data_IF_015958622580
#
_entry.id   IF_015958622580
#
_cell.length_a   1.000
_cell.length_b   1.000
_cell.length_c   1.000
_cell.angle_alpha   90.00
_cell.angle_beta   90.00
_cell.angle_gamma   90.00
#
_symmetry.space_group_name_H-M   'P 1'
#
loop_
_entity.id
_entity.type
_entity.pdbx_description
1 polymer ?
#
# COMPACT_ATOMS: atom_id res chain seq x y z
N UNK A 1 14.32 -64.08 30.55
CA UNK A 1 15.50 -63.65 29.79
C UNK A 1 14.59 -63.94 28.48
N UNK A 2 13.85 -62.50 28.19
CA UNK A 2 12.82 -62.54 27.67
C UNK A 2 13.30 -61.86 25.76
N UNK A 3 13.32 -62.13 25.01
CA UNK A 3 13.34 -61.29 23.55
C UNK A 3 12.32 -60.82 23.04
N UNK A 4 11.68 -59.81 22.88
CA UNK A 4 10.59 -59.64 21.99
C UNK A 4 10.87 -59.28 20.81
N UNK A 5 10.12 -59.78 19.45
CA UNK A 5 10.63 -59.56 18.28
C UNK A 5 9.07 -58.86 18.33
N UNK A 6 9.56 -57.52 17.70
CA UNK A 6 8.24 -56.51 17.10
C UNK A 6 8.78 -56.81 15.62
N UNK A 7 7.40 -57.25 15.22
CA UNK A 7 6.55 -57.47 13.92
C UNK A 7 5.69 -56.09 13.70
N UNK A 8 6.27 -54.88 13.42
CA UNK A 8 5.78 -54.14 12.49
C UNK A 8 5.21 -54.36 11.06
N UNK A 9 4.30 -54.94 10.50
CA UNK A 9 3.74 -55.51 9.49
C UNK A 9 3.12 -53.84 8.92
N UNK A 10 4.71 -53.56 7.74
CA UNK A 10 4.05 -52.52 6.76
C UNK A 10 3.04 -52.87 5.89
N UNK A 11 1.70 -52.74 5.81
CA UNK A 11 0.45 -52.65 4.97
C UNK A 11 1.14 -51.96 3.54
N UNK A 12 1.76 -52.85 2.64
CA UNK A 12 2.02 -52.11 1.27
C UNK A 12 0.55 -52.36 0.67
N UNK A 13 0.20 -51.33 0.38
CA UNK A 13 -0.92 -50.92 -1.04
C UNK A 13 -0.28 -50.48 -1.89
N UNK A 14 -0.08 -50.81 -2.84
CA UNK A 14 0.36 -50.11 -4.57
C UNK A 14 1.94 -49.31 -4.47
N UNK A 15 2.66 -50.88 -4.48
CA UNK A 15 4.31 -50.28 -4.78
C UNK A 15 5.07 -49.20 -4.39
N UNK A 16 4.65 -48.36 -4.00
CA UNK A 16 4.92 -47.42 -3.44
C UNK A 16 4.83 -46.82 -2.00
N UNK A 17 6.27 -46.50 -1.45
CA UNK A 17 6.47 -46.21 -0.28
C UNK A 17 6.34 -44.73 -0.25
N UNK A 18 4.99 -44.25 0.12
CA UNK A 18 4.88 -42.48 0.39
C UNK A 18 5.47 -42.36 1.73
N UNK A 19 6.36 -42.18 1.83
CA UNK A 19 7.48 -41.16 2.79
C UNK A 19 7.06 -39.88 2.84
N UNK A 20 6.79 -39.17 4.09
CA UNK A 20 6.35 -38.00 5.01
C UNK A 20 7.51 -37.10 3.60
N UNK A 21 8.40 -37.24 3.01
CA UNK A 21 9.38 -36.57 2.15
C UNK A 21 8.81 -36.45 0.75
N UNK A 22 7.38 -37.03 0.42
CA UNK A 22 7.41 -36.86 -1.55
C UNK A 22 6.53 -35.77 -1.10
N UNK A 23 6.02 -35.17 0.02
CA UNK A 23 5.00 -34.42 -0.07
C UNK A 23 5.70 -32.74 -0.32
N UNK A 24 6.72 -32.61 0.83
CA UNK A 24 7.38 -31.53 0.14
C UNK A 24 8.02 -31.45 -1.16
N UNK A 25 8.40 -32.56 -2.03
CA UNK A 25 8.97 -32.15 -3.07
C UNK A 25 8.33 -32.27 -4.18
N UNK A 26 6.47 -32.57 -3.93
CA UNK A 26 5.73 -31.86 -5.14
C UNK A 26 4.56 -31.03 -5.05
N UNK A 27 4.87 -30.19 -3.49
CA UNK A 27 3.60 -29.01 -2.97
C UNK A 27 4.48 -27.97 -3.67
N UNK A 28 5.86 -27.86 -2.88
CA UNK A 28 6.96 -26.76 -2.88
C UNK A 28 6.82 -26.15 -4.68
N UNK A 29 7.46 -27.11 -5.23
CA UNK A 29 7.14 -26.46 -6.61
C UNK A 29 6.56 -26.16 -7.75
N UNK A 30 5.52 -26.93 -7.81
CA UNK A 30 4.53 -26.96 -8.18
C UNK A 30 3.15 -26.01 -7.70
N UNK A 31 3.34 -25.46 -6.45
CA UNK A 31 2.40 -24.10 -6.15
C UNK A 31 2.88 -23.01 -5.28
N UNK A 32 4.93 -23.08 -4.82
CA UNK A 32 4.81 -21.86 -4.37
C UNK A 32 5.85 -20.72 -5.73
N UNK A 33 6.18 -21.53 -6.18
CA UNK A 33 7.08 -20.96 -7.27
C UNK A 33 5.97 -20.22 -8.17
N UNK A 34 5.06 -20.68 -9.03
CA UNK A 34 3.80 -19.94 -9.64
C UNK A 34 3.36 -19.05 -8.49
N UNK A 35 2.75 -18.70 -7.67
CA UNK A 35 2.47 -17.74 -7.13
C UNK A 35 3.49 -17.04 -6.76
N UNK A 36 5.03 -17.29 -5.84
CA UNK A 36 5.90 -16.40 -5.94
C UNK A 36 5.92 -15.42 -7.11
N UNK A 37 5.91 -16.04 -7.85
CA UNK A 37 6.30 -15.44 -9.57
C UNK A 37 5.18 -13.83 -9.53
N UNK A 38 3.75 -14.64 -9.73
CA UNK A 38 2.64 -13.84 -9.63
C UNK A 38 2.57 -12.66 -8.24
N UNK A 39 2.99 -12.88 -7.45
CA UNK A 39 3.16 -11.76 -6.55
C UNK A 39 4.02 -10.93 -6.77
N UNK A 40 5.36 -11.28 -7.27
CA UNK A 40 6.40 -10.20 -7.83
C UNK A 40 5.88 -9.61 -8.70
N UNK A 41 5.32 -10.16 -10.15
CA UNK A 41 4.45 -9.51 -10.79
C UNK A 41 3.19 -8.22 -10.49
N UNK A 42 2.72 -8.83 -9.57
CA UNK A 42 1.67 -7.84 -8.87
C UNK A 42 2.36 -6.52 -8.67
N UNK A 43 3.22 -7.09 -7.92
CA UNK A 43 3.93 -5.51 -6.85
C UNK A 43 5.06 -4.58 -7.51
N UNK A 44 5.39 -5.36 -8.90
CA UNK A 44 5.95 -4.65 -10.03
C UNK A 44 4.72 -3.42 -10.52
N UNK A 45 4.09 -4.04 -11.01
CA UNK A 45 2.63 -3.34 -11.93
C UNK A 45 1.60 -3.05 -10.87
N UNK A 46 1.85 -2.46 -9.61
CA UNK A 46 1.44 -2.35 -8.71
C UNK A 46 1.11 -0.30 -8.70
N UNK A 47 2.17 -0.21 -8.63
CA UNK A 47 1.76 1.69 -8.70
C UNK A 47 0.87 2.50 -10.14
N UNK A 48 1.41 1.67 -11.46
CA UNK A 48 0.25 1.88 -12.57
C UNK A 48 -0.61 1.62 -12.59
N UNK A 49 -1.00 0.24 -11.66
CA UNK A 49 -2.27 -0.46 -11.45
C UNK A 49 -3.30 0.20 -10.93
N UNK A 50 -2.61 0.91 -9.51
CA UNK A 50 -3.19 2.15 -8.72
C UNK A 50 -3.36 3.38 -9.38
N UNK A 51 -3.11 3.94 -9.93
CA UNK A 51 -3.59 5.49 -10.54
C UNK A 51 -4.27 4.86 -11.47
N UNK A 52 -4.34 3.88 -12.21
CA UNK A 52 -5.25 3.79 -13.37
C UNK A 52 -6.58 3.14 -12.43
N UNK A 53 -6.89 2.74 -11.65
CA UNK A 53 -7.32 2.42 -10.69
C UNK A 53 -8.42 2.81 -10.23
N UNK A 54 -7.41 4.26 -9.13
CA UNK A 54 -7.97 5.21 -8.84
C UNK A 54 -8.33 5.86 -9.44
N UNK A 55 -7.94 6.41 -11.12
CA UNK A 55 -8.53 7.48 -11.81
C UNK A 55 -10.06 6.87 -12.37
N UNK A 56 -10.05 5.89 -12.58
CA UNK A 56 -11.35 5.15 -13.14
C UNK A 56 -12.50 4.69 -12.22
N UNK A 57 -11.90 4.74 -10.94
CA UNK A 57 -12.84 5.03 -10.11
C UNK A 57 -13.37 5.88 -9.70
N UNK A 58 -12.56 7.01 -9.68
CA UNK A 58 -13.05 8.65 -9.42
C UNK A 58 -14.21 8.68 -10.74
N UNK A 59 -13.41 8.71 -11.91
CA UNK A 59 -15.09 8.61 -13.09
C UNK A 59 -16.24 8.00 -12.70
N UNK A 60 -16.32 7.25 -12.64
CA UNK A 60 -17.24 6.00 -12.32
C UNK A 60 -18.57 6.67 -11.26
N UNK A 61 -17.79 6.29 -9.81
CA UNK A 61 -18.44 7.26 -8.06
C UNK A 61 -18.88 8.62 -8.34
N UNK A 62 -17.49 9.40 -9.10
CA UNK A 62 -17.71 10.98 -8.99
C UNK A 62 -17.12 11.25 -7.42
N UNK A 63 -16.29 10.25 -6.93
CA UNK A 63 -16.30 10.78 -5.20
C UNK A 63 -14.62 11.29 -5.44
N UNK A 64 -14.81 12.37 -4.86
CA UNK A 64 -13.28 13.49 -4.88
C UNK A 64 -12.25 12.83 -4.11
N UNK A 65 -12.60 11.87 -3.10
CA UNK A 65 -11.25 11.25 -2.19
C UNK A 65 -10.72 10.47 -3.32
N UNK A 66 -10.91 9.66 -4.29
CA UNK A 66 -10.55 8.91 -5.59
C UNK A 66 -9.68 9.85 -6.50
N UNK A 67 -10.07 10.97 -6.70
CA UNK A 67 -10.03 11.96 -7.59
C UNK A 67 -8.69 12.64 -6.74
N UNK A 68 -8.32 13.08 -5.43
CA UNK A 68 -7.75 13.63 -5.18
C UNK A 68 -5.95 12.52 -5.11
N UNK A 69 -6.68 10.80 -4.67
CA UNK A 69 -5.97 10.36 -4.53
C UNK A 69 -5.04 9.63 -5.80
N UNK A 70 -5.73 9.79 -6.60
CA UNK A 70 -5.23 9.70 -8.02
C UNK A 70 -4.38 11.13 -8.46
N UNK A 71 -4.72 12.27 -7.59
CA UNK A 71 -3.48 13.58 -7.92
C UNK A 71 -2.19 13.13 -6.99
N UNK A 72 -2.44 12.80 -5.84
CA UNK A 72 -1.46 12.32 -5.10
C UNK A 72 -0.26 10.91 -5.55
N UNK A 73 -1.10 10.20 -6.45
CA UNK A 73 -0.16 9.45 -7.11
C UNK A 73 0.40 10.28 -7.80
N UNK A 74 0.26 10.88 -8.86
CA UNK A 74 0.59 11.17 -9.96
C UNK A 74 1.84 12.87 -9.26
N UNK A 75 1.47 13.00 -7.98
CA UNK A 75 2.58 14.08 -7.54
C UNK A 75 3.62 13.04 -7.06
N UNK A 76 3.05 11.93 -6.19
CA UNK A 76 4.76 11.02 -5.77
C UNK A 76 5.27 10.33 -6.91
N UNK A 77 4.67 10.56 -7.96
CA UNK A 77 5.39 9.77 -9.23
C UNK A 77 7.00 10.93 -9.54
N UNK A 78 6.00 12.62 -9.56
CA UNK A 78 7.32 13.64 -9.80
C UNK A 78 8.07 13.84 -8.95
N UNK A 79 7.88 13.46 -7.64
CA UNK A 79 8.67 13.61 -6.34
C UNK A 79 9.54 12.59 -6.23
N UNK A 80 9.16 11.22 -7.02
CA UNK A 80 10.53 10.11 -7.21
C UNK A 80 11.51 10.07 -7.74
N UNK A 81 10.77 10.91 -9.22
CA UNK A 81 12.06 11.58 -9.98
C UNK A 81 12.79 12.53 -9.73
N UNK A 82 12.02 13.59 -8.86
CA UNK A 82 13.07 14.81 -8.63
C UNK A 82 13.79 14.00 -7.28
N UNK A 83 13.38 12.97 -6.40
CA UNK A 83 14.34 12.73 -5.65
C UNK A 83 15.39 12.24 -6.42
N UNK A 84 15.68 11.19 -7.43
CA UNK A 84 16.26 10.07 -8.59
C UNK A 84 16.93 10.73 -9.23
N UNK A 85 16.78 12.05 -9.65
CA UNK A 85 17.89 13.16 -10.25
C UNK A 85 18.26 13.65 -9.22
N UNK A 86 18.11 13.86 -8.36
CA UNK A 86 18.58 14.62 -6.92
C UNK A 86 19.98 14.07 -6.59
N UNK A 87 19.85 12.38 -6.16
CA UNK A 87 20.57 11.38 -5.91
C UNK A 87 21.35 10.94 -7.26
N UNK A 88 21.37 11.08 -8.37
CA UNK A 88 21.82 11.24 -9.24
C UNK A 88 23.07 11.51 -9.71
N UNK A 89 22.70 13.13 -9.39
CA UNK A 89 23.63 14.53 -9.31
C UNK A 89 24.47 14.26 -8.44
N UNK A 90 23.98 14.36 -6.92
CA UNK A 90 24.84 14.43 -5.94
C UNK A 90 25.62 13.18 -5.45
N UNK A 91 25.15 12.17 -6.36
CA UNK A 91 26.22 11.17 -6.27
C UNK A 91 27.28 10.64 -7.06
N UNK A 92 27.52 11.38 -7.92
CA UNK A 92 28.79 12.03 -8.72
C UNK A 92 28.25 11.71 -10.37
N UNK A 93 27.09 10.84 -10.54
CA UNK A 93 26.57 11.24 -12.50
C UNK A 93 27.55 10.31 -13.18
N UNK A 94 28.61 9.27 -12.76
CA UNK A 94 29.31 8.32 -13.41
C UNK A 94 28.59 7.35 -13.42
N UNK A 95 27.79 6.73 -12.76
CA UNK A 95 28.08 5.25 -11.57
C UNK A 95 26.53 4.68 -12.00
N UNK A 96 25.29 5.84 -12.60
CA UNK A 96 24.13 4.50 -12.00
C UNK A 96 24.20 3.08 -12.86
N UNK A 97 24.80 3.22 -13.59
CA UNK A 97 24.92 1.72 -14.40
C UNK A 97 26.50 0.81 -13.43
N UNK A 98 27.44 1.23 -13.39
CA UNK A 98 28.66 0.94 -12.93
C UNK A 98 28.87 0.49 -11.19
N UNK A 99 28.84 2.22 -10.72
CA UNK A 99 29.85 2.14 -9.40
C UNK A 99 29.19 2.62 -8.05
N UNK A 100 29.13 1.90 -7.25
CA UNK A 100 29.07 2.19 -5.39
C UNK A 100 27.84 1.99 -5.20
N UNK A 101 26.60 1.57 -6.00
CA UNK A 101 25.66 1.20 -5.24
C UNK A 101 25.60 0.08 -5.34
N UNK A 102 24.94 -1.18 -4.88
CA UNK A 102 24.92 -2.32 -5.33
C UNK A 102 24.67 -2.84 -6.43
N UNK A 103 25.02 -3.32 -7.31
CA UNK A 103 24.31 -3.38 -8.69
C UNK A 103 23.24 -4.28 -8.56
N UNK A 104 22.43 -3.18 -9.29
CA UNK A 104 20.94 -3.83 -9.73
C UNK A 104 21.12 -5.03 -10.83
N UNK A 105 20.53 -6.18 -10.39
CA UNK A 105 20.32 -7.03 -11.38
C UNK A 105 20.27 -6.72 -12.51
N UNK A 106 21.01 -6.86 -13.62
CA UNK A 106 20.32 -6.52 -15.14
C UNK A 106 19.39 -7.61 -15.70
N UNK A 107 18.41 -8.46 -14.65
CA UNK A 107 17.90 -9.37 -14.62
C UNK A 107 16.26 -9.01 -14.94
N UNK A 108 16.19 -9.03 -16.27
CA UNK A 108 14.58 -8.39 -16.59
C UNK A 108 13.81 -9.15 -15.15
N UNK A 109 13.70 -9.67 -14.74
CA UNK A 109 12.60 -9.97 -13.76
C UNK A 109 12.49 -9.29 -12.22
N UNK A 110 13.84 -8.26 -12.04
CA UNK A 110 13.62 -7.02 -11.18
C UNK A 110 13.54 -5.67 -11.41
N UNK A 111 13.33 -5.63 -12.89
CA UNK A 111 13.02 -4.77 -13.02
C UNK A 111 11.62 -3.92 -12.82
N UNK A 112 10.70 -2.64 -12.38
CA UNK A 112 9.96 -2.33 -12.63
C UNK A 112 9.01 -2.16 -14.01
N UNK A 113 7.46 -1.88 -14.07
CA UNK A 113 6.64 -2.09 -15.41
C UNK A 113 6.43 -3.06 -16.22
N UNK A 114 6.01 -2.96 -17.23
CA UNK A 114 5.63 -3.85 -18.35
C UNK A 114 6.71 -4.40 -18.76
N UNK A 115 6.81 -5.53 -19.08
CA UNK A 115 8.11 -6.20 -19.96
C UNK A 115 8.07 -6.29 -21.76
N UNK A 116 6.97 -5.35 -22.09
CA UNK A 116 6.64 -5.29 -23.52
C UNK A 116 6.63 -3.52 -23.60
N UNK A 117 6.97 -3.09 -24.29
CA UNK A 117 6.67 -1.49 -24.35
C UNK A 117 5.51 -1.57 -25.64
N UNK A 118 4.10 -1.02 -25.11
CA UNK A 118 3.50 -0.50 -26.72
C UNK A 118 3.10 0.85 -26.61
N UNK A 119 4.02 1.78 -25.88
CA UNK A 119 3.98 3.51 -25.23
C UNK A 119 4.72 3.43 -25.32
N UNK A 120 6.01 4.68 -25.66
CA UNK A 120 7.52 5.02 -24.93
C UNK A 120 7.24 5.75 -23.60
N UNK A 121 6.48 6.77 -23.60
CA UNK A 121 5.81 7.68 -22.40
C UNK A 121 5.91 7.33 -21.29
N UNK A 122 5.63 6.13 -20.61
CA UNK A 122 5.81 5.28 -19.45
C UNK A 122 7.59 5.17 -19.05
N UNK A 123 8.38 5.04 -20.25
CA UNK A 123 9.80 4.38 -19.79
C UNK A 123 10.41 5.98 -19.41
N UNK A 124 9.72 6.94 -19.94
CA UNK A 124 10.58 8.44 -19.06
C UNK A 124 9.36 8.52 -17.99
N UNK A 125 8.66 7.97 -17.31
CA UNK A 125 8.06 8.30 -16.16
C UNK A 125 8.41 7.41 -15.07
N UNK A 126 8.82 5.64 -15.56
CA UNK A 126 9.36 4.60 -14.63
C UNK A 126 10.74 4.34 -14.85
N UNK A 127 11.71 5.29 -15.62
CA UNK A 127 12.70 4.82 -15.60
C UNK A 127 13.92 4.76 -14.15
N UNK A 128 14.61 3.27 -14.53
CA UNK A 128 14.91 2.91 -13.16
C UNK A 128 16.00 3.36 -11.95
N UNK A 129 15.68 4.43 -11.57
CA UNK A 129 16.10 5.78 -10.60
C UNK A 129 16.19 5.10 -9.16
N UNK A 130 17.16 5.43 -8.47
CA UNK A 130 17.21 5.32 -7.12
C UNK A 130 16.74 6.22 -6.57
N UNK A 131 16.07 6.02 -5.16
CA UNK A 131 15.52 4.62 -4.71
C UNK A 131 14.54 3.87 -5.61
N UNK A 132 14.01 2.60 -5.21
CA UNK A 132 13.40 1.88 -5.78
C UNK A 132 12.00 2.09 -5.91
N UNK A 133 11.76 2.44 -7.13
CA UNK A 133 10.58 2.80 -7.31
C UNK A 133 8.87 2.15 -6.47
N UNK A 134 8.86 1.08 -6.81
CA UNK A 134 8.07 -0.02 -6.08
C UNK A 134 7.16 0.63 -4.28
N UNK A 135 9.10 0.32 -3.64
CA UNK A 135 8.72 0.37 -2.54
C UNK A 135 8.54 1.76 -2.10
N UNK A 136 9.27 2.95 -2.54
CA UNK A 136 8.74 4.66 -2.18
C UNK A 136 7.47 4.56 -2.60
N UNK A 137 6.90 4.02 -3.92
CA UNK A 137 5.51 4.27 -3.78
C UNK A 137 4.55 3.66 -2.60
N UNK A 138 4.81 1.98 -2.68
CA UNK A 138 4.05 1.76 -1.36
C UNK A 138 4.65 2.18 0.31
N UNK A 139 5.55 3.16 0.26
CA UNK A 139 6.22 3.56 1.37
C UNK A 139 5.12 4.86 1.77
N UNK A 140 4.60 5.63 0.57
CA UNK A 140 4.48 6.88 0.40
C UNK A 140 2.63 6.26 0.52
N UNK A 141 2.25 5.67 0.02
CA UNK A 141 0.28 5.01 0.05
C UNK A 141 0.21 4.43 1.57
N UNK A 142 1.10 3.85 2.40
CA UNK A 142 0.99 3.26 3.52
C UNK A 142 0.78 4.23 4.44
N UNK A 143 1.58 5.50 4.15
CA UNK A 143 1.62 6.80 4.89
C UNK A 143 0.75 7.62 4.94
N UNK A 144 0.24 7.45 3.44
CA UNK A 144 -0.69 8.31 3.24
C UNK A 144 -2.20 7.77 3.77
N UNK A 145 -2.44 6.40 3.45
CA UNK A 145 -3.49 6.45 3.81
C UNK A 145 -3.77 5.76 5.53
N UNK A 146 -2.76 5.51 6.33
CA UNK A 146 -2.17 5.17 7.64
C UNK A 146 -2.50 6.68 8.41
N UNK A 147 -1.73 8.11 7.58
CA UNK A 147 -2.17 9.29 8.30
C UNK A 147 -3.78 9.68 8.08
N UNK A 148 -4.64 8.95 7.13
CA UNK A 148 -6.15 9.31 6.42
C UNK A 148 -7.12 8.72 7.71
N UNK A 149 -6.51 7.30 8.32
CA UNK A 149 -7.01 6.48 8.96
C UNK A 149 -6.78 6.87 10.50
N UNK A 150 -5.82 7.71 10.59
CA UNK A 150 -5.36 7.99 12.16
C UNK A 150 -6.27 9.36 11.83
N UNK A 151 -6.77 10.46 11.16
CA UNK A 151 -7.51 11.44 11.75
C UNK A 151 -8.75 11.26 11.11
N UNK A 152 -9.62 10.13 10.73
CA UNK A 152 -10.68 10.04 11.03
C UNK A 152 -10.78 9.04 12.53
N UNK A 153 -10.09 8.57 13.27
CA UNK A 153 -10.09 7.38 14.33
C UNK A 153 -10.51 8.36 15.18
N UNK A 154 -10.58 9.37 15.57
CA UNK A 154 -11.91 10.29 16.75
C UNK A 154 -13.22 9.64 16.59
N UNK A 155 -13.59 10.20 14.90
CA UNK A 155 -14.77 9.61 15.07
C UNK A 155 -15.30 8.48 14.33
N UNK A 156 -14.22 7.52 14.32
CA UNK A 156 -14.64 6.48 14.43
C UNK A 156 -15.29 5.62 15.93
N UNK A 157 -14.39 6.32 16.58
CA UNK A 157 -14.50 5.96 17.91
C UNK A 157 -15.98 7.10 18.89
N UNK A 158 -15.84 7.21 18.66
CA UNK A 158 -17.54 7.95 18.49
C UNK A 158 -18.86 7.21 18.24
N UNK A 159 -18.61 6.60 16.94
CA UNK A 159 -19.52 5.85 16.04
C UNK A 159 -19.82 4.43 16.73
N UNK A 160 -18.93 4.27 18.11
CA UNK A 160 -19.70 2.99 18.49
C UNK A 160 -18.42 2.12 18.90
N UNK A 161 -18.49 0.92 19.72
CA UNK A 161 -17.85 -0.13 19.63
C UNK A 161 -16.92 -0.93 18.18
N UNK A 162 -18.40 -0.99 17.16
CA UNK A 162 -18.34 -1.82 16.47
C UNK A 162 -17.20 -1.32 15.16
N UNK A 163 -17.41 0.44 15.29
CA UNK A 163 -16.52 0.82 14.32
C UNK A 163 -14.98 1.07 14.74
N UNK A 164 -14.96 0.52 16.15
CA UNK A 164 -13.50 0.99 16.71
C UNK A 164 -12.41 -0.42 15.67
N UNK A 165 -13.42 -1.49 15.88
CA UNK A 165 -12.60 -2.59 14.98
C UNK A 165 -12.43 -2.28 13.80
N UNK A 166 -12.37 -1.27 13.02
CA UNK A 166 -12.09 -0.64 11.70
C UNK A 166 -10.65 -0.19 11.70
N UNK A 167 -10.28 0.47 12.28
CA UNK A 167 -9.17 1.33 12.34
C UNK A 167 -8.00 0.43 12.14
N UNK A 168 -8.37 -0.30 13.65
CA UNK A 168 -7.47 -1.51 14.04
C UNK A 168 -6.91 -2.36 12.91
N UNK A 169 -8.15 -2.98 11.60
CA UNK A 169 -8.21 -3.96 10.82
C UNK A 169 -7.45 -3.37 9.90
N UNK A 170 -7.92 -1.64 9.55
CA UNK A 170 -6.98 -1.11 8.52
C UNK A 170 -5.85 -1.20 8.83
N UNK A 171 -5.44 -0.50 9.81
CA UNK A 171 -3.80 -0.37 10.48
C UNK A 171 -3.20 -1.59 10.27
N UNK A 172 -3.40 -3.10 10.51
CA UNK A 172 -3.14 -4.24 10.40
C UNK A 172 -2.93 -4.20 9.07
N UNK A 173 -4.14 -4.05 8.42
CA UNK A 173 -3.43 -4.40 6.72
C UNK A 173 -2.47 -3.67 5.86
N UNK A 174 -2.45 -2.76 6.40
CA UNK A 174 -1.18 -1.80 5.50
C UNK A 174 0.36 -2.33 6.03
N UNK A 175 -0.01 -2.45 7.45
CA UNK A 175 1.32 -2.94 8.11
C UNK A 175 1.50 -4.50 6.67
N UNK A 176 0.44 -5.81 7.04
CA UNK A 176 0.77 -6.51 5.86
C UNK A 176 1.43 -6.82 5.00
N UNK A 177 0.31 -5.72 4.02
CA UNK A 177 0.80 -5.24 2.90
C UNK A 177 1.97 -4.46 2.38
N UNK A 178 2.44 -3.87 3.33
CA UNK A 178 3.82 -3.14 3.78
C UNK A 178 5.17 -4.38 3.68
N UNK A 179 4.95 -5.15 4.64
CA UNK A 179 5.75 -6.17 4.90
C UNK A 179 5.71 -7.71 4.04
N UNK A 180 4.75 -7.87 3.06
CA UNK A 180 4.93 -8.43 2.17
C UNK A 180 5.34 -7.63 0.68
N UNK A 181 5.30 -6.26 0.73
CA UNK A 181 5.80 -5.61 -0.34
C UNK A 181 7.37 -5.87 -0.30
N UNK A 182 8.01 -5.33 0.62
CA UNK A 182 9.41 -5.72 1.23
C UNK A 182 10.09 -7.43 0.67
N UNK A 183 9.11 -8.00 1.22
CA UNK A 183 9.43 -9.74 0.99
C UNK A 183 9.28 -9.61 -0.52
N UNK A 184 8.94 -9.43 -1.04
CA UNK A 184 8.77 -9.54 -2.72
C UNK A 184 9.99 -9.16 -3.86
N UNK A 185 10.97 -8.69 -2.69
CA UNK A 185 11.82 -7.70 -3.61
C UNK A 185 12.96 -8.49 -2.96
N UNK A 186 13.38 -8.96 -2.11
CA UNK A 186 14.59 -9.69 -1.39
C UNK A 186 14.94 -10.67 -2.28
N UNK A 187 16.48 -10.43 -2.68
CA UNK A 187 16.69 -11.05 -4.01
C UNK A 187 17.09 -10.29 -5.24
N UNK A 188 16.27 -9.08 -5.28
CA UNK A 188 16.29 -7.96 -6.51
C UNK A 188 16.88 -6.60 -5.98
N UNK A 189 16.69 -6.44 -5.01
CA UNK A 189 17.59 -5.03 -4.08
C UNK A 189 18.64 -5.56 -3.20
N UNK A 190 18.89 -4.61 -2.70
CA UNK A 190 19.42 -4.78 -0.74
C UNK A 190 19.13 -4.03 -0.46
N UNK A 191 18.69 -4.88 1.23
CA UNK A 191 17.62 -4.33 1.90
C UNK A 191 17.90 -3.28 2.61
N UNK A 192 19.39 -2.57 2.85
CA UNK A 192 18.85 -1.23 2.81
C UNK A 192 18.78 -0.45 2.27
N UNK A 193 18.92 -0.82 0.51
CA UNK A 193 18.32 0.56 -0.70
C UNK A 193 16.68 0.38 -0.62
N UNK A 194 16.27 -0.99 -0.17
CA UNK A 194 14.54 -1.32 0.19
C UNK A 194 14.04 -0.45 1.46
N UNK A 195 15.43 -0.20 2.03
CA UNK A 195 14.44 0.10 3.96
C UNK A 195 14.65 2.27 3.22
N UNK A 196 15.75 2.24 2.77
CA UNK A 196 15.99 3.72 2.40
C UNK A 196 14.98 4.12 1.29
N UNK A 197 14.05 3.60 0.30
CA UNK A 197 13.58 3.62 -0.59
C UNK A 197 11.93 4.21 -0.03
N UNK A 198 11.52 2.84 1.20
CA UNK A 198 10.51 2.96 2.00
C UNK A 198 10.48 4.43 2.85
N UNK A 199 11.49 4.36 3.55
CA UNK A 199 11.63 5.33 4.46
C UNK A 199 11.60 6.61 3.65
N UNK A 200 11.86 7.45 3.12
CA UNK A 200 11.99 7.76 1.86
C UNK A 200 10.53 8.56 1.25
N UNK A 201 9.88 7.62 0.53
CA UNK A 201 8.34 7.17 0.15
C UNK A 201 7.38 7.65 1.67
N UNK A 202 7.71 7.10 2.59
CA UNK A 202 6.72 7.45 4.31
C UNK A 202 7.33 8.85 4.47
N UNK A 203 8.43 9.29 4.19
CA UNK A 203 8.37 11.41 4.08
C UNK A 203 7.94 11.43 3.47
N UNK A 204 7.58 10.92 2.24
CA UNK A 204 6.80 12.00 0.93
C UNK A 204 5.13 11.59 1.09
N UNK A 205 5.09 10.84 1.71
CA UNK A 205 3.43 10.39 1.78
C UNK A 205 2.84 11.14 2.80
N UNK A 206 3.60 11.65 3.69
CA UNK A 206 3.15 12.42 4.89
C UNK A 206 2.90 13.77 4.68
N UNK A 207 4.58 14.34 3.73
CA UNK A 207 4.09 15.95 3.86
C UNK A 207 3.07 15.59 2.54
N UNK A 208 3.12 15.04 1.47
CA UNK A 208 1.78 14.98 0.39
C UNK A 208 0.50 15.00 0.80
N UNK A 209 0.09 14.28 2.32
CA UNK A 209 -0.91 14.07 2.96
C UNK A 209 -1.42 15.78 3.69
N UNK A 210 -0.29 15.84 4.01
CA UNK A 210 -0.26 17.64 4.73
C UNK A 210 -0.69 18.40 3.45
N UNK A 211 0.01 18.63 2.69
CA UNK A 211 -0.13 18.86 1.70
C UNK A 211 -1.83 19.64 1.04
N UNK A 212 -2.31 18.02 0.84
CA UNK A 212 -3.81 17.61 -0.26
C UNK A 212 -4.77 18.26 1.53
N UNK A 213 -4.76 17.64 2.41
CA UNK A 213 -4.92 18.41 3.12
C UNK A 213 -5.64 19.78 3.63
N UNK A 214 -4.57 20.66 3.59
CA UNK A 214 -4.90 22.12 3.45
C UNK A 214 -5.29 22.51 2.27
N UNK A 215 -4.78 21.66 1.21
CA UNK A 215 -5.28 22.36 -0.27
C UNK A 215 -6.88 21.85 -0.77
N UNK A 216 -7.14 21.18 -0.17
CA UNK A 216 -8.73 20.43 -0.68
C UNK A 216 -9.42 19.94 0.77
N UNK A 217 -8.86 20.24 1.64
CA UNK A 217 -9.77 20.11 2.97
C UNK A 217 -9.53 18.70 3.28
N UNK A 218 -9.75 18.61 4.83
CA UNK A 218 -9.67 17.01 5.88
C UNK A 218 -11.11 16.00 4.93
N UNK A 219 -12.14 16.49 4.70
CA UNK A 219 -13.23 16.12 4.27
C UNK A 219 -12.96 15.13 2.68
N UNK A 220 -11.88 15.45 2.06
CA UNK A 220 -11.75 15.71 0.50
C UNK A 220 -10.67 14.01 0.68
N UNK A 221 -9.85 13.35 1.78
CA UNK A 221 -9.75 12.88 2.37
C UNK A 221 -9.77 11.36 2.62
N UNK A 222 -11.26 11.54 2.59
CA UNK A 222 -11.84 10.34 3.86
C UNK A 222 -12.61 9.19 2.63
N UNK A 223 -11.72 8.46 2.84
CA UNK A 223 -12.09 7.21 1.83
C UNK A 223 -13.05 6.82 2.36
N UNK A 224 -13.74 6.36 3.54
CA UNK A 224 -14.62 6.00 3.92
C UNK A 224 -16.44 6.47 3.71
N UNK A 225 -16.24 7.88 3.59
CA UNK A 225 -17.36 8.71 3.17
C UNK A 225 -17.79 8.86 4.22
N UNK A 226 -17.70 8.95 5.98
CA UNK A 226 -17.96 9.13 6.82
C UNK A 226 -17.89 11.01 6.96
N UNK A 227 -19.53 11.51 7.54
CA UNK A 227 -19.22 13.05 7.65
C UNK A 227 -17.95 13.22 8.78
N UNK A 228 -17.44 14.47 8.50
CA UNK A 228 -16.23 14.98 9.50
C UNK A 228 -17.12 15.46 10.45
N UNK A 229 -16.96 14.71 11.74
CA UNK A 229 -17.99 14.81 12.96
C UNK A 229 -16.79 16.21 13.87
N UNK A 230 -16.86 17.28 12.99
CA UNK A 230 -16.07 18.52 13.71
C UNK A 230 -16.66 18.84 14.75
N UNK A 231 -16.12 18.89 15.78
CA UNK A 231 -16.44 19.84 17.09
C UNK A 231 -16.58 21.20 16.73
N UNK A 232 -17.30 21.57 16.10
CA UNK A 232 -17.46 23.22 15.75
C UNK A 232 -17.82 24.02 17.03
N UNK A 233 -17.57 23.70 18.16
CA UNK A 233 -17.89 24.36 18.84
C UNK A 233 -16.51 24.83 19.87
N UNK A 234 -15.86 24.83 19.15
CA UNK A 234 -14.61 25.09 19.16
C UNK A 234 -13.88 25.95 17.89
N UNK A 235 -15.04 26.43 16.87
CA UNK A 235 -14.42 27.44 15.65
C UNK A 235 -15.22 28.23 15.53
N UNK A 236 -15.99 28.39 16.36
CA UNK A 236 -17.32 29.50 16.83
C UNK A 236 -18.10 30.03 15.58
N UNK A 237 -18.71 28.75 14.69
CA UNK A 237 -19.08 28.21 13.77
C UNK A 237 -20.39 27.31 14.17
N UNK A 238 -21.44 27.96 14.49
CA UNK A 238 -22.36 27.24 15.05
C UNK A 238 -23.06 26.00 13.72
N UNK A 239 -22.98 24.65 13.99
CA UNK A 239 -23.74 24.11 12.74
C UNK A 239 -24.85 24.53 12.92
N UNK A 240 -25.10 24.85 12.04
CA UNK A 240 -27.21 24.98 11.37
C UNK A 240 -27.56 23.96 11.36
N UNK A 241 -27.73 23.25 12.46
CA UNK A 241 -28.78 21.71 12.29
C UNK A 241 -30.22 22.64 11.85
N UNK A 242 -30.95 22.43 11.01
CA UNK A 242 -32.50 22.71 10.98
C UNK A 242 -33.13 21.95 12.14
N UNK A 243 -32.95 21.91 13.41
CA UNK A 243 -34.30 21.48 14.71
C UNK A 243 -35.17 22.40 13.90
N UNK A 244 -36.56 21.37 13.63
CA UNK A 244 -37.86 21.44 13.48
C UNK A 244 -37.74 22.29 14.70
N UNK A 245 -38.22 23.46 15.31
CA UNK A 245 -38.60 24.21 16.62
C UNK A 245 -40.25 23.45 16.21
N UNK A 246 -40.88 22.82 17.25
CA UNK A 246 -42.10 22.39 17.29
C UNK A 246 -42.81 24.19 17.41
N UNK A 247 -43.57 24.60 16.37
CA UNK A 247 -44.34 25.65 16.54
C UNK A 247 -45.71 25.39 17.15
N UNK A 248 -45.34 24.90 18.94
CA UNK A 248 -46.35 24.59 19.43
C UNK A 248 -46.34 25.30 21.15
N UNK A 249 -46.26 26.44 20.82
CA UNK A 249 -46.29 27.50 22.20
C UNK A 249 -47.79 27.29 22.42
N UNK A 250 -48.20 27.16 23.79
CA UNK A 250 -49.55 27.09 23.72
C UNK A 250 -49.87 28.75 24.47
N UNK A 251 -50.83 29.52 23.92
CA UNK A 251 -51.01 30.79 23.91
C UNK A 251 -51.82 30.70 25.27
N UNK A 252 -51.09 31.37 25.79
CA UNK A 252 -51.55 31.41 27.53
C UNK A 252 -52.91 32.60 27.36
N UNK A 253 -54.16 32.44 27.61
CA UNK A 253 -54.76 33.32 27.57
C UNK A 253 -54.74 34.38 29.04
N UNK A 254 -54.81 35.60 29.30
CA UNK A 254 -55.13 36.34 30.46
C UNK A 254 -55.76 37.69 29.85
#
# INVERSE_FOLDING_TARGET
>A
MGGVASFISQKTIGNKDMTQTSWHSSIVPNFITPVSGSISEIGRLFPDSVIFGSLLLYFLTQNMAYGIFTVFLMETSLFHKLISFVFDKTSGGKNASNTSGPARTTDMKCRSGFRYSRIEFERGFLGGGYPSVPMFFFGSIAAYLLMADLSFKDTLDQMGPEWKGRFVFGTTMIGIVSFLAILSRIGCDSLVELGIAFGVGIAVGIAMYYLNSRVFGMESMNFLGLPYLLDKTKTDNPLYMCTTVPQGGPQEES
#
